data_IF_451008009813
#
_entry.id   IF_451008009813
#
_cell.length_a   1.000
_cell.length_b   1.000
_cell.length_c   1.000
_cell.angle_alpha   90.00
_cell.angle_beta   90.00
_cell.angle_gamma   90.00
#
_symmetry.space_group_name_H-M   'P 1'
#
loop_
_entity.id
_entity.type
_entity.pdbx_description
1 polymer ?
#
# COMPACT_ATOMS: atom_id res chain seq x y z
N UNK A 1 -27.54 -49.26 35.68
CA UNK A 1 -27.55 -48.63 34.24
C UNK A 1 -26.73 -47.69 34.60
N UNK A 2 -24.83 -47.44 34.54
CA UNK A 2 -23.64 -46.20 35.12
C UNK A 2 -23.85 -45.47 34.32
N UNK A 3 -24.19 -44.43 33.84
CA UNK A 3 -23.71 -43.34 33.05
C UNK A 3 -22.21 -42.97 33.35
N UNK A 4 -20.87 -42.72 32.05
CA UNK A 4 -20.02 -42.77 32.64
C UNK A 4 -19.57 -40.82 32.76
N UNK A 5 -18.77 -40.49 33.86
CA UNK A 5 -18.68 -38.97 33.66
C UNK A 5 -17.68 -38.57 32.18
N UNK A 6 -18.05 -38.24 31.08
CA UNK A 6 -17.34 -37.27 29.83
C UNK A 6 -16.22 -36.47 30.23
N UNK A 7 -15.26 -37.14 30.65
CA UNK A 7 -14.10 -35.85 31.06
C UNK A 7 -13.22 -35.58 30.07
N UNK A 8 -13.08 -35.02 29.04
CA UNK A 8 -11.76 -34.81 28.52
C UNK A 8 -12.39 -33.63 27.45
N UNK A 9 -12.29 -32.34 27.08
CA UNK A 9 -12.46 -31.34 26.28
C UNK A 9 -11.40 -30.31 26.44
N UNK A 10 -10.52 -30.26 25.67
CA UNK A 10 -8.94 -30.06 25.60
C UNK A 10 -9.12 -29.08 24.65
N UNK A 11 -9.75 -27.92 24.81
CA UNK A 11 -10.08 -26.77 23.94
C UNK A 11 -8.98 -25.51 24.32
N UNK A 12 -7.98 -24.99 23.64
CA UNK A 12 -6.79 -24.07 23.65
C UNK A 12 -7.19 -22.29 23.43
N UNK A 13 -7.80 -22.04 24.62
CA UNK A 13 -8.11 -20.76 24.60
C UNK A 13 -6.49 -20.13 24.97
N UNK A 14 -6.57 -18.89 23.72
CA UNK A 14 -4.97 -18.02 24.28
C UNK A 14 -5.23 -17.47 25.24
N UNK A 15 -4.28 -17.91 26.30
CA UNK A 15 -3.99 -17.41 27.52
C UNK A 15 -4.31 -15.44 27.85
N UNK A 16 -4.46 -14.77 28.68
CA UNK A 16 -4.64 -13.54 28.85
C UNK A 16 -2.96 -13.06 29.12
N UNK A 17 -3.22 -12.16 27.76
CA UNK A 17 -1.68 -11.88 28.41
C UNK A 17 -0.80 -11.34 28.96
N UNK A 18 0.35 -11.61 29.92
CA UNK A 18 0.87 -11.44 31.06
C UNK A 18 1.37 -10.21 30.69
N UNK A 19 1.06 -9.02 31.33
CA UNK A 19 1.68 -7.67 30.63
C UNK A 19 2.59 -7.23 31.73
N UNK A 20 4.23 -8.20 30.77
CA UNK A 20 5.72 -7.94 31.62
C UNK A 20 6.55 -6.86 30.53
N UNK A 21 6.12 -5.96 29.84
CA UNK A 21 6.53 -4.74 29.16
C UNK A 21 7.83 -4.75 30.10
N UNK A 22 8.86 -4.88 30.13
CA UNK A 22 10.23 -3.99 30.97
C UNK A 22 10.42 -3.41 30.09
N UNK A 23 9.62 -2.58 30.63
CA UNK A 23 10.25 -0.86 29.59
C UNK A 23 11.71 -0.71 30.43
N UNK A 24 12.29 -1.03 29.79
CA UNK A 24 13.87 0.04 30.00
C UNK A 24 13.68 2.07 29.92
N UNK A 25 13.25 1.94 31.24
CA UNK A 25 13.22 3.61 31.20
C UNK A 25 15.00 4.13 30.33
N UNK A 26 14.68 4.32 29.77
CA UNK A 26 16.14 5.34 28.81
C UNK A 26 15.76 6.77 29.24
N UNK A 27 16.61 7.40 30.69
CA UNK A 27 16.29 8.59 31.28
C UNK A 27 16.86 9.52 30.00
N UNK A 28 15.91 10.38 29.73
CA UNK A 28 16.35 11.77 29.11
C UNK A 28 17.26 12.72 29.54
N UNK A 29 18.10 12.89 30.02
CA UNK A 29 19.02 14.06 30.14
C UNK A 29 18.49 15.33 29.60
N UNK A 30 17.93 16.12 30.34
CA UNK A 30 17.97 17.46 29.65
C UNK A 30 19.65 18.21 29.15
N UNK A 31 19.61 18.67 28.28
CA UNK A 31 20.57 19.61 27.76
C UNK A 31 20.57 20.91 27.63
N UNK A 32 20.31 21.78 28.36
CA UNK A 32 19.98 23.22 28.71
C UNK A 32 20.95 23.60 27.38
N UNK A 33 20.61 24.35 26.18
CA UNK A 33 21.91 24.96 25.13
C UNK A 33 21.53 26.11 25.40
N UNK A 34 22.27 27.24 25.73
CA UNK A 34 22.58 28.66 26.00
C UNK A 34 22.11 29.27 25.07
N UNK A 35 21.79 30.76 25.33
CA UNK A 35 21.44 31.77 25.02
C UNK A 35 22.89 32.36 24.44
N UNK A 36 22.87 32.64 22.76
CA UNK A 36 23.67 33.49 22.69
C UNK A 36 23.01 34.50 21.53
N UNK A 37 22.47 35.83 22.16
CA UNK A 37 22.84 36.72 21.28
C UNK A 37 23.60 37.24 20.79
N UNK A 38 23.61 37.32 18.89
CA UNK A 38 24.32 38.41 18.42
C UNK A 38 23.45 39.59 17.86
N UNK A 39 24.01 40.87 18.07
CA UNK A 39 23.45 41.97 17.63
C UNK A 39 23.47 42.51 16.39
N UNK A 40 22.85 42.94 15.38
CA UNK A 40 23.39 44.46 14.81
C UNK A 40 23.99 43.77 13.68
N UNK A 41 23.92 44.00 11.79
CA UNK A 41 23.62 45.44 10.94
C UNK A 41 22.81 45.12 10.06
N UNK A 42 21.90 46.22 9.85
CA UNK A 42 21.16 46.45 8.48
C UNK A 42 21.79 47.29 7.59
N UNK A 43 22.07 47.04 6.06
CA UNK A 43 22.71 48.12 5.09
C UNK A 43 21.55 47.55 4.23
N UNK A 44 21.44 48.45 3.77
CA UNK A 44 20.32 49.22 2.13
C UNK A 44 21.45 49.80 1.58
N UNK A 45 21.67 49.10 0.17
CA UNK A 45 21.94 49.41 -0.75
C UNK A 45 21.25 49.61 -2.52
N UNK A 46 21.02 50.02 -3.19
CA UNK A 46 20.37 50.37 -4.25
C UNK A 46 21.15 49.69 -5.74
N UNK A 47 20.65 50.03 -6.31
CA UNK A 47 20.24 49.61 -8.32
C UNK A 47 21.85 49.16 -8.77
N UNK A 48 21.42 48.23 -9.61
CA UNK A 48 22.08 48.96 -11.50
C UNK A 48 21.36 48.44 -11.90
N UNK A 49 20.23 48.80 -13.27
CA UNK A 49 19.71 48.33 -14.46
C UNK A 49 20.94 48.37 -15.21
N UNK A 50 21.16 46.69 -16.38
CA UNK A 50 21.68 47.03 -17.42
C UNK A 50 20.73 46.28 -18.64
N UNK A 51 19.77 47.21 -19.71
CA UNK A 51 19.44 46.80 -20.42
C UNK A 51 20.45 46.47 -21.59
N UNK A 52 19.90 45.43 -22.50
CA UNK A 52 20.73 45.13 -23.71
C UNK A 52 19.89 44.94 -24.64
N UNK A 53 19.12 45.79 -25.79
CA UNK A 53 18.27 45.47 -26.76
C UNK A 53 19.73 45.27 -27.87
N UNK A 54 19.12 43.81 -28.43
CA UNK A 54 19.58 44.20 -30.13
C UNK A 54 18.44 43.92 -30.89
N UNK A 55 17.71 44.18 -31.19
CA UNK A 55 16.99 44.11 -32.96
C UNK A 55 17.72 43.48 -33.86
N UNK A 56 16.94 42.14 -34.62
CA UNK A 56 17.07 41.92 -35.93
C UNK A 56 15.88 41.80 -36.19
N UNK A 57 15.62 42.26 -37.15
CA UNK A 57 14.54 42.36 -38.16
C UNK A 57 13.63 41.11 -38.45
N UNK A 58 11.89 41.19 -38.43
CA UNK A 58 10.98 40.04 -39.04
C UNK A 58 11.24 39.78 -40.95
N UNK A 59 11.70 39.00 -41.20
CA UNK A 59 11.17 38.36 -42.61
C UNK A 59 9.96 37.78 -42.16
N UNK A 60 9.12 38.41 -43.17
CA UNK A 60 7.44 37.82 -43.82
C UNK A 60 7.78 36.44 -44.23
N UNK A 61 7.67 35.60 -44.02
CA UNK A 61 7.19 34.17 -45.08
C UNK A 61 5.51 33.82 -44.83
N UNK A 62 4.57 34.13 -46.03
CA UNK A 62 3.26 33.47 -45.26
C UNK A 62 3.60 32.30 -46.07
N UNK A 63 2.60 31.37 -45.73
CA UNK A 63 2.17 29.69 -46.05
C UNK A 63 1.18 29.22 -45.54
N UNK A 64 0.07 29.91 -46.45
CA UNK A 64 -1.34 29.06 -46.57
C UNK A 64 -1.50 27.88 -45.77
N UNK A 65 -2.34 27.86 -45.03
CA UNK A 65 -3.16 26.91 -44.35
C UNK A 65 -3.91 25.92 -45.44
N UNK A 66 -3.93 24.28 -45.09
CA UNK A 66 -4.41 23.46 -46.05
C UNK A 66 -4.90 22.45 -44.66
N UNK A 67 -6.38 23.01 -44.70
CA UNK A 67 -7.05 22.05 -44.03
C UNK A 67 -7.40 20.25 -44.86
N UNK A 68 -7.26 19.21 -44.26
CA UNK A 68 -7.62 18.30 -44.77
C UNK A 68 -8.29 17.38 -43.47
N UNK A 69 -9.33 17.50 -43.72
CA UNK A 69 -10.35 16.55 -43.38
C UNK A 69 -10.18 14.85 -43.73
N UNK A 70 -10.30 14.37 -42.76
CA UNK A 70 -9.70 12.79 -43.09
C UNK A 70 -11.28 12.05 -42.53
N UNK A 71 -11.82 11.57 -43.42
CA UNK A 71 -12.75 10.56 -43.17
C UNK A 71 -12.91 9.34 -42.70
N UNK A 72 -13.72 9.36 -41.08
CA UNK A 72 -14.12 8.06 -40.30
C UNK A 72 -14.66 7.09 -41.34
N UNK A 73 -14.10 5.66 -40.77
CA UNK A 73 -14.46 4.56 -41.78
C UNK A 73 -15.34 3.87 -40.45
N UNK A 74 -16.45 3.66 -40.04
CA UNK A 74 -17.51 3.05 -39.54
C UNK A 74 -16.95 1.33 -39.51
N UNK A 75 -16.84 0.73 -37.81
CA UNK A 75 -17.25 -0.99 -38.02
C UNK A 75 -17.71 -0.69 -36.74
N UNK A 76 -18.90 -1.07 -36.86
CA UNK A 76 -20.16 -1.51 -35.67
C UNK A 76 -20.38 -3.00 -34.86
N UNK A 77 -19.59 -3.12 -33.73
CA UNK A 77 -20.21 -4.05 -33.20
C UNK A 77 -20.98 -3.71 -31.74
N UNK A 78 -21.94 -3.87 -31.66
CA UNK A 78 -22.73 -3.26 -30.22
C UNK A 78 -22.98 -4.28 -29.24
N UNK A 79 -22.67 -3.88 -28.07
CA UNK A 79 -23.76 -4.19 -27.56
C UNK A 79 -23.82 -3.24 -26.03
N UNK A 80 -25.16 -3.53 -25.19
CA UNK A 80 -25.90 -2.49 -24.69
C UNK A 80 -25.32 -1.85 -23.03
N UNK A 81 -25.57 -0.65 -22.90
CA UNK A 81 -26.22 -0.35 -21.30
C UNK A 81 -25.19 0.13 -20.40
N UNK A 82 -25.78 1.13 -20.00
CA UNK A 82 -24.45 1.89 -18.67
C UNK A 82 -24.99 3.43 -19.24
N UNK A 83 -25.96 3.73 -18.52
CA UNK A 83 -25.55 5.09 -17.76
C UNK A 83 -24.94 5.64 -17.53
N UNK A 84 -23.73 6.61 -17.76
CA UNK A 84 -22.80 7.38 -17.05
C UNK A 84 -22.51 8.08 -17.89
N UNK A 85 -22.37 9.89 -18.05
CA UNK A 85 -22.15 10.62 -18.48
C UNK A 85 -20.37 10.59 -18.78
N UNK A 86 -20.12 10.13 -20.48
CA UNK A 86 -19.12 9.98 -20.86
C UNK A 86 -19.17 10.88 -20.88
N UNK A 87 -17.79 11.81 -20.40
CA UNK A 87 -17.95 12.93 -20.60
C UNK A 87 -16.67 12.81 -22.13
N UNK A 88 -17.35 12.94 -22.69
CA UNK A 88 -16.38 12.72 -23.85
C UNK A 88 -15.16 13.90 -24.25
N UNK A 89 -14.12 13.07 -24.02
CA UNK A 89 -12.62 14.21 -23.65
C UNK A 89 -12.26 14.12 -25.45
N UNK A 90 -11.78 15.21 -25.79
CA UNK A 90 -11.31 15.54 -27.02
C UNK A 90 -9.73 15.32 -26.87
N UNK A 91 -9.27 14.60 -27.59
CA UNK A 91 -7.76 14.37 -27.68
C UNK A 91 -7.59 15.26 -28.91
N UNK A 92 -6.12 15.63 -28.82
CA UNK A 92 -5.55 16.41 -29.84
C UNK A 92 -3.69 16.40 -30.08
N UNK A 93 -3.23 16.58 -30.86
CA UNK A 93 -1.80 16.02 -30.92
C UNK A 93 -1.57 17.01 -31.54
N UNK A 94 -0.32 17.49 -30.87
CA UNK A 94 0.86 18.67 -30.99
C UNK A 94 2.07 18.64 -31.01
N UNK A 95 2.55 19.26 -32.36
CA UNK A 95 3.98 19.21 -32.79
C UNK A 95 4.91 20.87 -32.01
N UNK A 96 5.75 20.74 -30.86
CA UNK A 96 5.92 21.96 -30.22
C UNK A 96 7.50 22.20 -30.65
N UNK A 97 8.21 23.11 -30.76
CA UNK A 97 9.87 23.65 -31.23
C UNK A 97 10.40 24.51 -29.37
N UNK A 98 10.96 24.49 -28.94
CA UNK A 98 12.04 24.97 -27.69
C UNK A 98 11.95 26.62 -28.09
N UNK A 99 11.63 27.63 -27.72
CA UNK A 99 11.49 27.04 -26.25
C UNK A 99 9.54 26.52 -25.87
N UNK A 100 9.10 25.95 -25.17
CA UNK A 100 8.05 24.89 -25.33
C UNK A 100 6.96 26.14 -24.72
N UNK A 101 7.40 26.46 -23.56
CA UNK A 101 6.74 27.83 -23.09
C UNK A 101 5.00 27.46 -22.20
N UNK A 102 5.15 26.12 -21.51
CA UNK A 102 4.29 24.88 -21.12
C UNK A 102 5.04 24.83 -19.90
N UNK A 103 4.34 25.41 -18.55
CA UNK A 103 4.35 24.74 -17.38
C UNK A 103 3.61 23.86 -16.43
N UNK A 104 4.21 22.66 -16.30
CA UNK A 104 2.82 21.67 -16.20
C UNK A 104 3.26 21.07 -14.21
N UNK A 105 2.03 20.77 -13.70
CA UNK A 105 1.45 20.34 -12.43
C UNK A 105 1.74 19.04 -12.19
N UNK A 106 1.77 18.15 -11.16
CA UNK A 106 1.49 17.28 -11.06
C UNK A 106 -0.10 16.68 -10.28
N UNK A 107 -0.91 15.95 -11.14
CA UNK A 107 -2.00 15.89 -10.73
C UNK A 107 -2.11 14.99 -9.93
N UNK A 108 -3.40 14.40 -9.07
CA UNK A 108 -3.60 13.29 -8.18
C UNK A 108 -3.33 11.96 -8.58
N UNK A 109 -3.89 11.42 -9.75
CA UNK A 109 -3.98 10.55 -10.41
C UNK A 109 -2.24 10.40 -10.66
N UNK A 110 -1.46 11.02 -10.75
CA UNK A 110 -0.15 11.30 -10.94
C UNK A 110 0.29 11.70 -11.63
N UNK A 111 -0.64 11.82 -12.89
CA UNK A 111 -0.61 12.38 -14.31
C UNK A 111 0.25 13.55 -14.46
N UNK A 112 0.38 14.66 -15.52
CA UNK A 112 0.95 15.53 -16.11
C UNK A 112 0.06 16.06 -16.66
N UNK A 113 -0.53 18.05 -16.15
CA UNK A 113 -1.65 19.13 -16.61
C UNK A 113 -0.54 20.20 -17.08
N UNK A 114 -1.49 20.97 -17.58
CA UNK A 114 -0.88 22.06 -18.14
C UNK A 114 -1.30 23.20 -16.49
N UNK A 115 -0.07 23.63 -16.40
CA UNK A 115 -0.27 24.83 -15.30
C UNK A 115 -0.37 25.80 -15.71
N UNK A 116 0.23 26.37 -16.60
CA UNK A 116 0.40 27.77 -17.21
C UNK A 116 0.85 28.06 -18.51
N UNK A 117 0.35 28.74 -19.45
CA UNK A 117 1.30 28.79 -21.13
C UNK A 117 2.09 30.08 -20.73
N UNK A 118 3.04 29.70 -21.19
CA UNK A 118 4.13 31.27 -20.92
C UNK A 118 4.29 31.94 -22.99
N UNK A 119 3.84 33.52 -22.62
CA UNK A 119 3.83 34.18 -23.76
C UNK A 119 5.18 33.95 -24.62
N UNK A 120 4.54 33.93 -26.02
CA UNK A 120 6.00 33.87 -26.61
C UNK A 120 6.43 32.51 -26.93
N UNK A 121 6.05 31.42 -26.08
CA UNK A 121 6.94 30.28 -26.18
C UNK A 121 6.23 29.48 -27.45
N UNK A 122 6.39 28.58 -28.15
CA UNK A 122 5.69 27.50 -28.93
C UNK A 122 4.72 27.19 -28.57
N UNK A 123 3.92 26.92 -27.58
CA UNK A 123 2.62 26.93 -27.29
C UNK A 123 1.32 27.78 -27.33
N UNK A 124 1.80 28.86 -27.04
CA UNK A 124 1.42 30.06 -26.87
C UNK A 124 0.95 30.31 -28.44
N UNK A 125 2.05 30.27 -29.22
CA UNK A 125 1.78 30.47 -30.62
C UNK A 125 0.78 29.35 -31.34
N UNK A 126 0.70 28.44 -30.96
CA UNK A 126 -0.49 27.71 -31.55
C UNK A 126 -1.72 28.10 -31.03
N UNK A 127 -1.89 28.25 -29.74
CA UNK A 127 -3.10 28.99 -29.24
C UNK A 127 -3.81 27.15 -29.10
N UNK A 128 -3.69 26.11 -29.02
CA UNK A 128 -3.77 25.05 -29.36
C UNK A 128 -4.31 24.24 -27.73
N UNK A 129 -3.33 24.85 -26.57
CA UNK A 129 -3.59 24.58 -25.12
C UNK A 129 -4.43 25.34 -24.28
N UNK A 130 -4.78 24.39 -23.44
CA UNK A 130 -5.71 25.19 -22.54
C UNK A 130 -5.29 24.82 -21.33
N UNK A 131 -5.25 25.20 -20.39
CA UNK A 131 -4.61 25.19 -18.53
C UNK A 131 -5.58 24.19 -18.61
N UNK A 132 -5.07 23.03 -17.67
CA UNK A 132 -5.69 21.95 -17.16
C UNK A 132 -5.81 20.50 -18.05
N UNK A 133 -5.28 20.78 -19.21
CA UNK A 133 -5.14 19.85 -20.29
C UNK A 133 -4.36 18.76 -19.77
N UNK A 134 -4.30 17.76 -19.96
CA UNK A 134 -3.83 16.64 -19.80
C UNK A 134 -2.58 15.85 -20.72
N UNK A 135 -1.11 15.65 -20.39
CA UNK A 135 -0.52 14.68 -21.30
C UNK A 135 -0.57 13.11 -21.11
N UNK A 136 -1.26 12.98 -22.05
CA UNK A 136 -1.69 11.49 -22.92
C UNK A 136 -0.48 10.70 -23.27
N UNK A 137 0.10 11.03 -23.83
CA UNK A 137 1.52 10.39 -24.89
C UNK A 137 2.36 11.60 -24.85
N UNK A 138 4.00 10.92 -24.94
CA UNK A 138 4.96 12.36 -25.45
C UNK A 138 5.60 11.40 -26.34
N UNK A 139 6.69 12.18 -27.20
CA UNK A 139 7.79 11.66 -28.03
C UNK A 139 8.65 11.26 -26.91
N UNK A 140 9.72 10.37 -27.35
CA UNK A 140 10.94 9.83 -26.80
C UNK A 140 12.08 10.93 -26.18
N UNK A 141 13.05 10.44 -25.65
CA UNK A 141 13.86 11.32 -25.87
C UNK A 141 14.76 11.78 -27.33
N UNK A 142 14.93 10.49 -28.08
CA UNK A 142 15.24 10.24 -29.32
C UNK A 142 14.39 9.94 -29.77
N UNK A 143 14.50 10.36 -31.70
CA UNK A 143 13.13 9.64 -32.32
C UNK A 143 11.83 10.49 -31.90
N UNK A 144 10.96 9.74 -33.19
CA UNK A 144 9.99 10.34 -33.61
C UNK A 144 8.37 9.27 -32.61
N UNK A 145 9.02 8.59 -32.35
CA UNK A 145 7.98 7.65 -31.30
C UNK A 145 7.13 8.12 -30.16
N UNK A 146 6.12 8.19 -29.85
CA UNK A 146 5.44 8.52 -28.99
C UNK A 146 5.11 7.45 -28.20
N UNK A 147 5.24 7.42 -26.72
CA UNK A 147 4.76 6.99 -25.79
C UNK A 147 3.51 7.21 -24.86
N UNK A 148 2.79 6.33 -24.88
CA UNK A 148 1.97 6.73 -22.93
C UNK A 148 2.90 7.39 -21.74
N UNK A 149 2.31 9.10 -21.60
CA UNK A 149 2.83 9.46 -20.91
C UNK A 149 2.61 9.12 -19.31
N UNK A 150 3.87 8.33 -19.09
CA UNK A 150 3.80 7.93 -17.51
C UNK A 150 3.83 8.76 -16.32
N UNK A 151 3.84 8.30 -14.95
CA UNK A 151 3.71 9.01 -14.03
C UNK A 151 4.87 10.40 -14.33
N UNK A 152 3.80 11.84 -13.53
CA UNK A 152 4.63 13.19 -14.06
C UNK A 152 6.53 13.23 -13.89
N UNK A 153 7.04 12.69 -12.72
CA UNK A 153 8.50 12.37 -13.24
C UNK A 153 9.13 12.22 -14.10
N UNK A 154 8.66 11.06 -14.75
CA UNK A 154 9.17 10.16 -15.94
C UNK A 154 8.85 11.74 -17.48
N UNK A 155 7.58 11.83 -17.15
CA UNK A 155 7.22 12.47 -18.47
C UNK A 155 7.49 14.12 -18.65
N UNK A 156 7.94 14.32 -17.35
CA UNK A 156 8.76 15.73 -17.44
C UNK A 156 10.48 15.55 -17.51
N UNK A 157 11.03 14.18 -17.40
CA UNK A 157 12.07 14.31 -17.95
C UNK A 157 12.70 14.08 -19.15
N UNK A 158 11.72 13.25 -19.78
CA UNK A 158 11.52 13.05 -21.18
C UNK A 158 11.05 14.87 -21.69
N UNK A 159 10.38 15.26 -21.50
CA UNK A 159 9.97 16.66 -22.16
C UNK A 159 11.32 17.01 -22.28
N UNK A 160 11.88 17.79 -20.50
CA UNK A 160 13.29 18.50 -20.52
C UNK A 160 14.94 17.99 -21.36
N UNK A 161 14.82 16.63 -21.25
CA UNK A 161 15.66 16.21 -22.06
C UNK A 161 15.87 15.71 -23.55
N UNK A 162 14.54 16.69 -23.95
CA UNK A 162 14.13 16.33 -25.26
C UNK A 162 15.39 16.94 -26.15
N UNK A 163 15.75 16.40 -27.17
CA UNK A 163 16.14 17.08 -28.38
C UNK A 163 16.27 16.78 -29.44
N UNK A 164 15.11 18.02 -30.03
CA UNK A 164 14.39 18.33 -31.52
C UNK A 164 12.91 18.24 -30.67
N UNK A 165 11.94 18.39 -31.97
CA UNK A 165 10.56 18.58 -31.69
C UNK A 165 10.02 17.74 -30.45
N UNK A 166 8.90 18.32 -29.90
CA UNK A 166 8.15 17.45 -28.87
C UNK A 166 7.07 17.39 -29.46
N UNK A 167 6.78 16.02 -29.72
CA UNK A 167 5.44 15.50 -30.22
C UNK A 167 4.81 14.94 -29.08
N UNK A 168 2.93 15.54 -28.81
CA UNK A 168 2.72 15.31 -27.49
C UNK A 168 0.46 14.92 -27.99
N UNK A 169 0.57 13.67 -27.37
CA UNK A 169 -1.02 13.70 -27.46
C UNK A 169 -1.41 14.48 -26.28
N UNK A 170 -2.14 14.98 -26.13
CA UNK A 170 -3.18 15.75 -25.18
C UNK A 170 -4.58 15.26 -25.04
N UNK A 171 -4.82 15.80 -24.13
CA UNK A 171 -6.61 15.84 -23.61
C UNK A 171 -7.19 16.88 -23.50
N UNK A 172 -8.01 17.33 -23.69
CA UNK A 172 -9.23 18.52 -23.42
C UNK A 172 -9.47 18.13 -22.28
N UNK A 173 -9.34 19.41 -21.12
CA UNK A 173 -10.03 19.47 -19.92
C UNK A 173 -10.75 20.87 -19.96
N UNK A 174 -10.95 21.77 -20.62
CA UNK A 174 -11.69 22.34 -21.02
C UNK A 174 -11.59 23.79 -19.32
N UNK A 175 -10.59 24.02 -18.51
CA UNK A 175 -10.16 24.53 -17.39
C UNK A 175 -10.86 23.75 -16.13
N UNK A 176 -11.60 22.54 -16.47
CA UNK A 176 -11.61 21.75 -15.09
C UNK A 176 -10.43 20.83 -14.58
N UNK A 177 -9.97 21.56 -14.14
CA UNK A 177 -8.50 20.64 -12.74
C UNK A 177 -9.95 20.26 -11.64
N UNK A 178 -10.17 19.08 -12.19
CA UNK A 178 -11.09 17.94 -10.89
C UNK A 178 -10.69 18.28 -9.65
N UNK A 179 -11.90 18.73 -8.98
CA UNK A 179 -11.65 19.58 -7.77
C UNK A 179 -10.88 18.40 -7.13
N UNK A 180 -9.71 18.79 -5.94
CA UNK A 180 -9.26 17.95 -5.38
C UNK A 180 -10.09 16.82 -4.76
N UNK A 181 -10.24 15.52 -5.15
CA UNK A 181 -10.90 14.40 -4.67
C UNK A 181 -10.63 14.51 -3.36
N UNK A 182 -11.45 14.14 -2.65
CA UNK A 182 -11.23 13.21 -1.34
C UNK A 182 -10.10 12.82 -1.03
N UNK A 183 -8.81 13.21 -0.81
CA UNK A 183 -7.71 12.75 -0.69
C UNK A 183 -7.70 11.91 0.21
N UNK A 184 -7.03 10.53 -0.12
CA UNK A 184 -7.23 9.32 0.34
C UNK A 184 -6.54 9.07 1.55
N UNK A 185 -6.90 8.95 2.60
CA UNK A 185 -6.47 8.80 4.31
C UNK A 185 -4.75 8.69 4.13
N UNK A 186 -3.78 8.36 3.40
CA UNK A 186 -2.76 7.98 3.14
C UNK A 186 -2.11 9.22 2.66
N UNK A 187 -2.64 9.92 1.55
CA UNK A 187 -1.87 11.36 1.27
C UNK A 187 -2.67 12.77 1.75
N UNK A 188 -3.40 12.53 2.74
CA UNK A 188 -3.77 13.51 3.92
C UNK A 188 -2.76 13.05 4.63
N UNK A 189 -2.30 11.84 5.51
CA UNK A 189 -1.25 11.77 6.22
C UNK A 189 0.05 12.26 5.79
N UNK A 190 0.60 11.83 4.13
CA UNK A 190 1.24 11.70 3.60
C UNK A 190 1.69 13.48 3.72
N UNK A 191 0.77 14.21 3.26
CA UNK A 191 0.55 15.83 3.30
C UNK A 191 1.39 16.60 4.76
N UNK A 192 0.37 15.42 5.30
CA UNK A 192 0.71 16.67 6.91
C UNK A 192 1.98 15.96 7.17
N UNK A 193 2.54 14.68 7.20
CA UNK A 193 4.18 14.64 7.51
C UNK A 193 4.86 15.42 7.39
N UNK A 194 5.21 16.10 5.77
CA UNK A 194 5.64 16.45 4.96
C UNK A 194 5.73 18.26 6.01
N UNK A 195 4.19 18.52 6.16
CA UNK A 195 4.37 20.07 6.68
C UNK A 195 4.32 19.97 8.17
N UNK A 196 4.70 19.40 8.46
CA UNK A 196 5.14 19.48 10.21
C UNK A 196 4.43 19.62 11.16
N UNK A 197 2.93 19.81 10.78
CA UNK A 197 1.86 20.25 11.25
C UNK A 197 0.66 18.70 11.22
N UNK A 198 0.52 18.11 12.78
CA UNK A 198 -0.55 17.22 12.95
C UNK A 198 -2.00 17.98 12.88
N UNK A 199 -2.87 17.82 12.06
CA UNK A 199 -4.03 18.22 12.05
C UNK A 199 -5.20 17.31 13.09
N UNK A 200 -6.19 17.87 13.09
CA UNK A 200 -7.50 17.18 13.82
C UNK A 200 -8.01 16.48 12.70
N UNK A 201 -7.44 16.51 11.44
CA UNK A 201 -8.23 15.15 10.61
C UNK A 201 -6.87 14.24 10.29
N UNK A 202 -5.65 14.10 10.92
CA UNK A 202 -4.98 13.07 11.00
C UNK A 202 -5.41 11.80 12.14
N UNK A 203 -5.58 13.29 13.06
CA UNK A 203 -6.23 12.24 14.43
C UNK A 203 -7.37 11.72 14.37
N UNK A 204 -8.21 12.65 13.90
CA UNK A 204 -9.40 11.54 13.30
C UNK A 204 -9.28 10.18 12.55
N UNK A 205 -8.28 10.48 11.64
CA UNK A 205 -7.89 9.15 10.89
C UNK A 205 -7.69 8.26 11.83
N UNK A 206 -6.76 8.65 13.04
CA UNK A 206 -6.16 7.37 13.42
C UNK A 206 -7.10 6.92 14.70
N UNK A 207 -7.94 8.18 15.29
CA UNK A 207 -8.62 7.39 15.93
C UNK A 207 -9.64 6.57 15.37
N UNK A 208 -10.15 6.61 14.36
CA UNK A 208 -11.05 5.58 13.00
C UNK A 208 -10.42 4.23 12.78
N UNK A 209 -9.30 4.73 12.84
CA UNK A 209 -8.36 3.48 12.35
C UNK A 209 -8.21 2.31 13.51
N UNK A 210 -8.18 2.83 14.57
CA UNK A 210 -7.99 2.40 16.10
C UNK A 210 -8.96 1.41 16.13
N UNK A 211 -10.29 2.61 16.35
CA UNK A 211 -11.49 1.93 16.66
C UNK A 211 -11.91 0.85 15.39
N UNK A 212 -11.85 0.79 14.37
CA UNK A 212 -11.50 -0.64 13.15
C UNK A 212 -10.99 -1.28 13.92
N UNK A 213 -9.52 -1.30 14.52
CA UNK A 213 -8.93 -2.49 14.78
C UNK A 213 -9.44 -2.90 15.66
N UNK A 214 -9.94 -2.27 16.59
CA UNK A 214 -10.34 -2.66 17.81
C UNK A 214 -11.38 -3.33 17.81
N UNK A 215 -12.51 -2.96 16.38
CA UNK A 215 -14.18 -3.75 16.65
C UNK A 215 -13.87 -5.18 15.76
N UNK A 216 -12.54 -5.26 14.81
CA UNK A 216 -12.70 -6.57 14.06
C UNK A 216 -11.65 -7.15 15.13
N UNK A 217 -10.75 -6.83 16.25
CA UNK A 217 -10.67 -8.15 17.09
C UNK A 217 -11.53 -8.48 18.09
N UNK A 218 -12.82 -7.74 18.56
CA UNK A 218 -13.61 -7.73 19.26
C UNK A 218 -14.48 -8.64 18.19
N UNK A 219 -14.92 -8.54 17.25
CA UNK A 219 -15.50 -9.67 16.37
C UNK A 219 -15.03 -10.97 16.22
N UNK A 220 -13.53 -10.78 15.94
CA UNK A 220 -12.87 -12.06 15.81
C UNK A 220 -12.48 -13.12 16.89
N UNK A 221 -12.64 -12.44 18.34
CA UNK A 221 -12.67 -13.24 20.11
C UNK A 221 -14.65 -13.79 19.98
N UNK A 222 -14.95 -12.88 19.52
CA UNK A 222 -16.32 -13.20 19.52
C UNK A 222 -16.84 -14.70 18.47
N UNK A 223 -16.22 -14.60 18.02
CA UNK A 223 -16.42 -15.73 16.21
C UNK A 223 -15.77 -16.93 17.17
N UNK A 224 -14.33 -16.92 17.76
CA UNK A 224 -13.48 -17.40 18.63
C UNK A 224 -14.34 -18.42 19.28
N UNK A 225 -14.97 -17.43 20.25
CA UNK A 225 -15.71 -17.99 21.54
C UNK A 225 -16.77 -18.85 21.31
N UNK A 226 -17.25 -18.25 19.92
CA UNK A 226 -18.72 -18.84 18.99
C UNK A 226 -18.40 -20.56 19.12
N UNK A 227 -17.73 -20.44 18.34
CA UNK A 227 -16.68 -21.96 17.45
C UNK A 227 -16.67 -22.64 18.61
N UNK A 228 -15.76 -22.42 19.52
CA UNK A 228 -15.22 -23.13 20.77
C UNK A 228 -16.92 -23.74 21.46
N UNK A 229 -17.86 -22.75 21.89
CA UNK A 229 -19.08 -23.21 22.13
C UNK A 229 -19.65 -24.43 21.46
N UNK A 230 -19.93 -24.10 20.27
CA UNK A 230 -20.12 -25.12 18.99
C UNK A 230 -19.39 -26.36 18.98
N UNK A 231 -18.13 -26.33 19.20
CA UNK A 231 -17.26 -27.34 19.38
C UNK A 231 -17.04 -28.46 20.46
N UNK A 232 -18.16 -28.30 21.85
CA UNK A 232 -17.86 -28.73 22.99
C UNK A 232 -19.60 -29.22 22.73
N UNK A 233 -20.63 -28.49 21.78
CA UNK A 233 -21.57 -29.10 21.54
C UNK A 233 -21.57 -30.44 20.76
N UNK A 234 -20.41 -30.54 19.94
CA UNK A 234 -20.20 -31.75 18.97
C UNK A 234 -20.70 -31.06 17.35
N UNK A 235 -20.91 -30.14 17.44
CA UNK A 235 -21.03 -29.62 15.84
C UNK A 235 -19.63 -28.83 15.18
N UNK A 236 -19.20 -29.60 14.91
CA UNK A 236 -18.07 -29.74 14.40
C UNK A 236 -17.76 -28.91 13.26
N UNK A 237 -18.70 -29.27 11.83
CA UNK A 237 -18.77 -28.16 10.85
C UNK A 237 -18.91 -26.58 10.86
N UNK A 238 -20.23 -26.48 12.15
CA UNK A 238 -20.38 -24.99 12.39
C UNK A 238 -19.37 -24.59 13.63
N UNK A 239 -18.49 -24.83 13.93
CA UNK A 239 -17.31 -25.03 15.00
C UNK A 239 -16.49 -24.29 13.56
N UNK A 240 -16.27 -25.07 12.73
CA UNK A 240 -14.77 -25.24 11.49
C UNK A 240 -15.40 -23.63 10.57
N UNK A 241 -16.58 -22.93 10.30
CA UNK A 241 -16.62 -22.25 9.71
C UNK A 241 -16.67 -20.70 10.84
N UNK A 242 -16.99 -20.71 12.19
CA UNK A 242 -16.09 -19.80 12.81
C UNK A 242 -14.57 -19.45 12.73
N UNK A 243 -13.96 -20.97 13.33
CA UNK A 243 -12.29 -20.66 12.99
C UNK A 243 -12.17 -20.49 11.65
N UNK A 244 -12.65 -20.43 10.91
CA UNK A 244 -12.32 -19.82 9.50
C UNK A 244 -12.57 -18.59 8.96
N UNK A 245 -13.84 -18.23 9.77
CA UNK A 245 -13.80 -16.46 9.98
C UNK A 245 -13.00 -15.32 10.63
N UNK A 246 -12.49 -16.33 11.69
CA UNK A 246 -11.67 -15.29 12.25
C UNK A 246 -10.20 -15.60 11.42
N UNK A 247 -9.58 -17.31 10.65
CA UNK A 247 -8.54 -16.61 10.11
C UNK A 247 -8.84 -16.01 8.72
N UNK A 248 -9.94 -16.01 8.07
CA UNK A 248 -10.10 -14.44 6.88
C UNK A 248 -9.97 -13.29 7.57
N UNK A 249 -10.12 -13.32 8.91
CA UNK A 249 -10.51 -11.62 8.89
C UNK A 249 -8.91 -11.08 9.29
N UNK A 250 -7.89 -12.09 9.07
CA UNK A 250 -6.29 -11.29 9.20
C UNK A 250 -5.91 -11.05 10.89
N UNK A 251 -6.43 -12.46 11.37
CA UNK A 251 -5.92 -12.67 12.90
C UNK A 251 -4.46 -12.11 13.09
N UNK A 252 -3.90 -11.56 14.40
CA UNK A 252 -2.94 -11.65 15.13
C UNK A 252 -2.25 -12.70 14.87
N UNK A 253 -0.65 -13.09 14.75
CA UNK A 253 -0.34 -14.50 14.50
C UNK A 253 -0.76 -15.32 16.19
N UNK A 254 -0.67 -14.92 17.33
CA UNK A 254 -1.41 -15.75 18.34
C UNK A 254 -2.42 -15.78 18.14
N UNK A 255 -3.75 -15.37 17.53
CA UNK A 255 -4.84 -15.47 17.19
C UNK A 255 -5.06 -16.81 16.45
N UNK A 256 -4.01 -16.62 15.23
CA UNK A 256 -3.93 -17.26 14.18
C UNK A 256 -3.72 -18.62 14.01
N UNK A 257 -2.72 -18.71 15.42
CA UNK A 257 -2.17 -19.95 15.32
C UNK A 257 -3.12 -20.68 16.37
N UNK A 258 -4.03 -20.37 17.03
CA UNK A 258 -4.88 -20.78 17.99
C UNK A 258 -5.83 -21.28 17.31
N UNK A 259 -6.55 -20.07 16.04
CA UNK A 259 -7.58 -20.81 15.54
C UNK A 259 -7.12 -21.59 14.53
N UNK A 260 -6.19 -21.85 13.64
CA UNK A 260 -5.31 -23.24 13.16
C UNK A 260 -5.48 -24.30 13.47
N UNK A 261 -4.75 -24.04 15.01
CA UNK A 261 -4.97 -25.46 15.71
C UNK A 261 -6.55 -26.14 16.05
N UNK A 262 -7.18 -25.31 15.75
CA UNK A 262 -8.61 -25.60 16.31
C UNK A 262 -9.53 -26.24 15.59
N UNK A 263 -9.24 -25.17 14.32
CA UNK A 263 -9.81 -26.03 12.77
C UNK A 263 -9.16 -27.43 12.49
N UNK A 264 -7.88 -27.90 13.11
CA UNK A 264 -7.07 -29.03 12.40
C UNK A 264 -7.89 -29.93 13.52
N UNK A 265 -8.31 -29.42 15.23
CA UNK A 265 -8.87 -30.14 15.63
C UNK A 265 -10.61 -30.26 15.29
N UNK A 266 -11.34 -29.56 14.55
CA UNK A 266 -12.50 -30.23 14.02
C UNK A 266 -12.14 -31.16 12.43
N UNK A 267 -11.12 -30.69 12.04
CA UNK A 267 -11.04 -31.96 10.32
C UNK A 267 -11.02 -32.62 11.18
N UNK A 268 -9.76 -32.88 12.28
CA UNK A 268 -9.58 -34.13 12.93
C UNK A 268 -10.92 -34.70 13.38
N UNK A 269 -12.02 -34.74 13.85
CA UNK A 269 -13.15 -34.82 14.32
C UNK A 269 -13.97 -35.25 13.32
N UNK A 270 -13.75 -34.89 11.93
CA UNK A 270 -14.76 -34.68 10.82
C UNK A 270 -14.14 -36.06 9.88
N UNK A 271 -12.77 -36.55 10.34
CA UNK A 271 -11.76 -37.63 9.76
C UNK A 271 -11.24 -37.12 8.23
N UNK A 272 -11.17 -35.95 8.18
CA UNK A 272 -10.63 -35.08 7.20
C UNK A 272 -8.82 -34.87 7.25
N UNK A 273 -8.63 -36.33 7.77
CA UNK A 273 -7.11 -35.99 7.66
C UNK A 273 -5.97 -35.05 6.74
N UNK A 274 -6.04 -35.32 5.66
CA UNK A 274 -5.28 -34.49 5.10
C UNK A 274 -5.40 -33.13 5.14
N UNK A 275 -6.73 -32.50 5.25
CA UNK A 275 -7.33 -31.13 5.91
C UNK A 275 -6.70 -30.85 7.22
N UNK A 276 -6.76 -31.62 8.09
CA UNK A 276 -6.52 -31.48 9.71
C UNK A 276 -4.85 -31.02 9.43
N UNK A 277 -3.94 -32.21 8.65
CA UNK A 277 -2.36 -31.91 8.76
C UNK A 277 -2.06 -30.51 8.21
N UNK A 278 -2.72 -30.14 6.76
CA UNK A 278 -2.42 -28.47 6.53
C UNK A 278 -3.13 -27.51 7.54
N UNK A 279 -4.32 -28.18 8.15
CA UNK A 279 -4.30 -27.13 9.30
C UNK A 279 -3.11 -26.97 10.34
N UNK A 280 -2.98 -28.31 10.92
CA UNK A 280 -1.70 -28.25 11.96
C UNK A 280 -0.63 -27.74 11.26
N UNK A 281 -0.39 -27.79 9.78
CA UNK A 281 0.98 -27.38 9.69
C UNK A 281 0.58 -25.43 9.52
N UNK A 282 0.07 -25.44 9.37
CA UNK A 282 -0.17 -23.63 9.14
C UNK A 282 -0.15 -23.27 11.30
N UNK A 283 -0.83 -23.77 11.62
CA UNK A 283 -0.71 -23.39 13.22
C UNK A 283 0.60 -23.30 13.34
N UNK A 284 1.45 -24.35 13.47
CA UNK A 284 2.75 -24.78 13.54
C UNK A 284 4.28 -23.53 13.23
N UNK A 285 3.88 -23.37 11.61
CA UNK A 285 4.13 -22.20 10.82
C UNK A 285 3.62 -20.96 11.39
N UNK A 286 2.70 -20.67 11.78
CA UNK A 286 2.41 -19.24 12.38
C UNK A 286 2.97 -19.21 13.61
N UNK A 287 3.06 -19.99 14.68
CA UNK A 287 4.43 -20.14 15.97
C UNK A 287 3.44 -20.61 16.78
N UNK A 288 2.43 -21.46 16.59
CA UNK A 288 1.99 -22.42 17.81
C UNK A 288 2.68 -23.83 18.71
N UNK A 289 3.20 -23.24 20.03
CA UNK A 289 4.07 -23.51 20.52
C UNK A 289 4.07 -24.68 21.67
N UNK A 290 2.58 -25.26 21.78
CA UNK A 290 2.42 -26.27 22.94
C UNK A 290 2.49 -27.93 21.96
N UNK A 291 3.52 -28.38 21.62
CA UNK A 291 3.98 -29.35 21.37
C UNK A 291 3.89 -30.52 22.09
N UNK A 292 3.87 -30.62 23.10
CA UNK A 292 3.01 -31.40 24.15
C UNK A 292 1.46 -31.68 23.70
N UNK A 293 0.48 -30.83 24.36
CA UNK A 293 -0.45 -30.89 23.63
C UNK A 293 -1.07 -31.64 22.56
N UNK A 294 -0.35 -30.62 21.28
CA UNK A 294 -0.39 -31.65 19.72
C UNK A 294 -0.18 -32.81 20.21
N UNK A 295 1.12 -33.60 20.44
CA UNK A 295 0.84 -34.93 21.28
C UNK A 295 0.25 -36.16 21.62
N UNK A 296 -0.51 -35.11 22.23
CA UNK A 296 -1.67 -35.63 23.65
C UNK A 296 -3.15 -35.86 23.59
N UNK A 297 -3.13 -34.83 22.83
CA UNK A 297 -4.62 -34.11 22.71
C UNK A 297 -5.49 -35.51 22.05
N UNK A 298 -6.43 -35.61 22.74
CA UNK A 298 -7.97 -36.84 22.14
C UNK A 298 -8.27 -36.59 20.88
N UNK A 299 -8.66 -34.75 20.62
CA UNK A 299 -9.15 -34.91 19.31
C UNK A 299 -8.54 -34.56 18.24
N UNK A 300 -7.18 -34.77 18.34
CA UNK A 300 -6.05 -34.83 17.32
C UNK A 300 -5.80 -36.54 16.98
N UNK A 301 -6.58 -37.45 17.67
CA UNK A 301 -6.42 -38.69 17.44
C UNK A 301 -6.12 -39.52 16.01
N UNK A 302 -7.17 -38.78 15.45
CA UNK A 302 -7.28 -39.69 13.92
C UNK A 302 -6.37 -39.18 13.28
N UNK A 303 -5.78 -37.76 13.46
CA UNK A 303 -4.48 -37.05 12.66
C UNK A 303 -3.22 -37.74 13.20
N UNK A 304 -2.85 -37.86 14.48
CA UNK A 304 -2.20 -38.70 14.96
C UNK A 304 -1.98 -39.95 14.73
N UNK A 305 -3.01 -40.77 14.02
CA UNK A 305 -2.69 -42.70 13.80
C UNK A 305 -2.48 -41.91 11.94
N UNK A 306 -2.28 -41.09 11.33
CA UNK A 306 -2.30 -40.85 10.07
C UNK A 306 -0.59 -41.25 9.93
N UNK A 307 -0.04 -41.34 8.83
CA UNK A 307 1.24 -41.59 8.19
C UNK A 307 1.87 -40.25 8.39
N UNK A 308 0.93 -39.04 7.77
CA UNK A 308 1.66 -37.73 7.50
C UNK A 308 2.12 -36.80 8.81
N UNK A 309 1.63 -37.17 10.35
CA UNK A 309 2.01 -36.62 11.55
C UNK A 309 2.92 -36.62 12.27
N UNK A 310 3.66 -38.23 11.80
CA UNK A 310 5.45 -38.11 12.01
C UNK A 310 6.29 -37.29 11.84
N UNK A 311 6.39 -37.43 10.15
CA UNK A 311 6.93 -36.46 9.09
C UNK A 311 6.88 -34.75 9.40
N UNK A 312 5.37 -34.59 10.07
CA UNK A 312 4.78 -33.06 10.12
C UNK A 312 5.94 -32.73 11.46
N UNK A 313 5.23 -33.67 12.66
CA UNK A 313 6.28 -33.21 13.75
C UNK A 313 7.69 -32.87 13.70
N UNK A 314 8.31 -33.88 13.47
CA UNK A 314 9.93 -34.29 12.95
C UNK A 314 10.54 -32.85 12.53
N UNK A 315 9.98 -32.08 11.38
CA UNK A 315 10.40 -31.39 11.09
C UNK A 315 10.70 -29.71 11.64
N UNK A 316 9.15 -29.92 12.66
CA UNK A 316 9.46 -28.47 13.80
C UNK A 316 9.67 -28.83 15.02
N UNK A 317 10.66 -30.26 15.31
CA UNK A 317 11.03 -30.65 16.67
C UNK A 317 12.72 -30.21 15.75
N UNK A 318 13.31 -30.55 14.96
CA UNK A 318 14.58 -30.54 14.15
C UNK A 318 14.50 -28.68 14.38
N UNK A 319 13.70 -27.56 13.66
CA UNK A 319 14.22 -26.69 13.66
C UNK A 319 14.06 -26.04 14.93
N UNK A 320 13.54 -26.48 16.02
CA UNK A 320 13.12 -25.79 17.48
C UNK A 320 14.90 -26.49 17.96
N UNK A 321 15.46 -27.86 18.21
CA UNK A 321 16.30 -27.89 18.48
C UNK A 321 17.78 -27.42 18.18
N UNK A 322 17.68 -26.95 16.63
CA UNK A 322 18.94 -26.52 15.54
C UNK A 322 18.76 -25.38 16.28
N UNK A 323 17.64 -24.65 16.25
CA UNK A 323 17.58 -22.89 16.66
C UNK A 323 18.36 -22.95 18.26
N UNK A 324 17.99 -23.97 19.16
CA UNK A 324 18.59 -23.94 20.34
C UNK A 324 19.97 -24.24 20.80
N UNK A 325 20.16 -25.36 19.94
CA UNK A 325 21.34 -25.46 19.85
C UNK A 325 22.44 -24.45 19.30
N UNK A 326 22.18 -23.72 18.37
CA UNK A 326 23.16 -22.84 17.55
C UNK A 326 23.15 -21.30 19.06
N UNK A 327 21.37 -21.69 19.68
CA UNK A 327 21.48 -20.03 20.37
C UNK A 327 22.25 -20.18 21.82
N UNK A 328 22.61 -21.59 22.39
CA UNK A 328 22.92 -22.10 23.10
C UNK A 328 24.73 -22.15 22.63
N UNK A 329 25.27 -22.18 21.61
CA UNK A 329 26.74 -22.35 21.29
C UNK A 329 27.13 -21.16 21.32
N UNK A 330 26.03 -19.66 20.71
CA UNK A 330 26.44 -18.32 20.77
C UNK A 330 26.40 -18.07 21.71
N UNK A 331 26.03 -18.23 22.66
CA UNK A 331 25.69 -17.66 24.21
C UNK A 331 27.06 -18.52 24.95
N UNK A 332 27.62 -19.96 24.49
CA UNK A 332 28.70 -19.63 25.07
C UNK A 332 30.31 -19.38 24.47
N UNK A 333 30.00 -19.23 23.50
CA UNK A 333 30.98 -18.44 22.75
C UNK A 333 30.96 -16.85 23.03
N UNK A 334 29.86 -16.25 23.12
CA UNK A 334 29.70 -15.08 23.23
C UNK A 334 30.35 -14.09 24.77
N UNK A 335 30.09 -15.52 25.80
CA UNK A 335 30.62 -14.90 27.13
C UNK A 335 32.62 -15.08 26.96
N UNK A 336 33.12 -15.20 26.24
CA UNK A 336 34.49 -15.55 25.59
C UNK A 336 35.11 -14.59 24.98
N UNK A 337 34.40 -13.75 24.25
CA UNK A 337 34.89 -12.42 23.64
C UNK A 337 34.58 -10.91 24.40
N UNK A 338 34.52 -10.93 25.34
CA UNK A 338 34.80 -10.00 26.05
C UNK A 338 36.26 -9.81 27.07
N UNK A 339 37.06 -9.09 25.67
CA UNK A 339 38.20 -8.66 26.17
C UNK A 339 38.55 -7.52 26.22
#
# INVERSE_FOLDING_TARGET
MSLAPSSHLSLYSSPPLSRTIQTKQTQLLFCQTNHFSFKKHSFLSASNCFSHTLWLKPSVLIVKASETESQISEQESGSEGGDGDQEQYEEYEVELVQPYGLKFVKGPDGGTYIDAIGQGGSADKTGKFTVGDKVLATSAMFGTDIWPAAEYGRTMYTIRQRIGPLLMRMQKRYGKLEQRGELSEREIIRAERNSGVISNKVREIQLQNALRKREQKESREKDLREGLQLYKNAKYEEALERFESVLGSKPDPDEASVASYNVACCYSKLNQIQAGLSALEDALQVGFEDFKRIRTDPDLANIRASEGFEPLMKRFDESFINENAINAIKSLFGIFNKK
#
